data_IF_430832934602
#
_entry.id   IF_430832934602
#
_cell.length_a   1.000
_cell.length_b   1.000
_cell.length_c   1.000
_cell.angle_alpha   90.00
_cell.angle_beta   90.00
_cell.angle_gamma   90.00
#
_symmetry.space_group_name_H-M   'P 1'
#
loop_
_entity.id
_entity.type
_entity.pdbx_description
1 polymer ?
#
# COMPACT_ATOMS: atom_id res chain seq x y z
N UNK A 1 9.22 25.01 -8.39
CA UNK A 1 10.03 24.09 -8.64
C UNK A 1 9.69 22.96 -8.83
N UNK A 2 9.76 22.50 -9.84
CA UNK A 2 8.59 20.66 -9.39
C UNK A 2 10.09 20.25 -9.23
N UNK A 3 10.34 19.60 -8.11
CA UNK A 3 11.30 18.77 -7.41
C UNK A 3 10.89 17.21 -7.39
N UNK A 4 11.42 16.53 -8.23
CA UNK A 4 11.23 15.10 -8.47
C UNK A 4 10.71 14.30 -8.11
N UNK A 5 10.99 14.52 -6.34
CA UNK A 5 10.24 13.79 -5.23
C UNK A 5 8.84 13.89 -5.14
N UNK A 6 8.23 15.43 -5.57
CA UNK A 6 6.94 15.98 -5.34
C UNK A 6 5.83 15.36 -6.66
N UNK A 7 6.56 15.44 -7.81
CA UNK A 7 6.20 14.92 -8.35
C UNK A 7 5.96 13.16 -8.33
N UNK A 8 6.62 12.11 -7.99
CA UNK A 8 6.57 11.35 -7.83
C UNK A 8 5.65 10.51 -6.82
N UNK A 9 5.66 11.36 -5.53
CA UNK A 9 4.52 11.76 -4.34
C UNK A 9 3.16 11.58 -5.07
N UNK A 10 2.94 12.92 -6.22
CA UNK A 10 1.76 13.16 -6.79
C UNK A 10 1.19 12.04 -7.41
N UNK A 11 2.38 11.76 -8.13
CA UNK A 11 1.85 10.41 -9.45
C UNK A 11 1.64 8.98 -8.43
N UNK A 12 1.89 9.29 -7.43
CA UNK A 12 1.98 7.54 -6.50
C UNK A 12 0.29 7.78 -5.90
N UNK A 13 0.04 9.28 -5.35
CA UNK A 13 -1.43 9.76 -5.23
C UNK A 13 -2.81 9.61 -6.36
N UNK A 14 -2.30 10.21 -7.05
CA UNK A 14 -2.96 9.60 -8.34
C UNK A 14 -3.01 8.23 -9.23
N UNK A 15 -1.97 7.84 -8.89
CA UNK A 15 -1.98 5.74 -9.06
C UNK A 15 -3.36 5.44 -8.07
N UNK A 16 -3.15 5.69 -6.90
CA UNK A 16 -3.93 4.82 -5.84
C UNK A 16 -5.13 5.66 -6.12
N UNK A 17 -5.63 6.45 -6.09
CA UNK A 17 -7.56 6.93 -6.39
C UNK A 17 -8.01 6.00 -7.84
N UNK A 18 -6.77 5.70 -8.61
CA UNK A 18 -7.27 5.42 -10.09
C UNK A 18 -7.70 3.32 -9.80
N UNK A 19 -6.98 3.21 -8.75
CA UNK A 19 -7.40 1.45 -8.85
C UNK A 19 -8.59 1.27 -8.57
N UNK A 20 -9.64 1.85 -7.50
CA UNK A 20 -11.09 1.91 -7.74
C UNK A 20 -11.81 2.28 -8.71
N UNK A 21 -11.09 2.93 -9.30
CA UNK A 21 -11.89 3.48 -10.91
C UNK A 21 -11.78 2.17 -12.06
N UNK A 22 -10.20 1.87 -11.68
CA UNK A 22 -9.87 0.62 -12.69
C UNK A 22 -10.93 -0.73 -12.41
N UNK A 23 -11.21 -0.81 -11.07
CA UNK A 23 -11.96 -1.85 -10.48
C UNK A 23 -13.50 -1.37 -10.97
N UNK A 24 -14.00 -0.49 -10.98
CA UNK A 24 -15.60 -0.52 -11.33
C UNK A 24 -15.76 -0.66 -13.05
N UNK A 25 -14.58 -0.16 -13.54
CA UNK A 25 -14.77 -0.57 -15.28
C UNK A 25 -14.56 -2.11 -15.39
N UNK A 26 -13.53 -2.81 -14.63
CA UNK A 26 -13.47 -4.17 -14.98
C UNK A 26 -12.68 -5.07 -13.75
N UNK A 27 -13.66 -5.40 -13.04
CA UNK A 27 -13.36 -6.36 -11.60
C UNK A 27 -13.01 -7.69 -11.80
N UNK A 28 -12.19 -8.19 -13.39
CA UNK A 28 -12.12 -9.49 -13.83
C UNK A 28 -10.72 -9.68 -14.13
N UNK A 29 -9.91 -10.05 -14.47
CA UNK A 29 -8.47 -10.29 -14.33
C UNK A 29 -7.81 -8.82 -15.70
N UNK A 30 -8.14 -8.58 -16.54
CA UNK A 30 -7.46 -7.42 -17.23
C UNK A 30 -7.55 -6.32 -15.59
N UNK A 31 -8.41 -5.72 -15.47
CA UNK A 31 -8.97 -4.87 -14.75
C UNK A 31 -7.61 -4.78 -13.42
N UNK A 32 -7.83 -6.26 -12.76
CA UNK A 32 -6.67 -6.57 -11.57
C UNK A 32 -5.24 -6.77 -12.22
N UNK A 33 -5.15 -7.20 -13.28
CA UNK A 33 -3.44 -6.78 -14.13
C UNK A 33 -2.88 -5.57 -13.94
N UNK A 34 -3.66 -4.69 -14.11
CA UNK A 34 -3.97 -3.57 -14.23
C UNK A 34 -3.82 -2.65 -13.17
N UNK A 35 -4.17 -2.63 -11.75
CA UNK A 35 -4.07 -2.66 -10.31
C UNK A 35 -2.93 -3.40 -10.23
N UNK A 36 -2.63 -4.45 -9.99
CA UNK A 36 -1.29 -4.73 -9.95
C UNK A 36 0.02 -4.49 -10.21
N UNK A 37 -0.16 -4.38 -11.71
CA UNK A 37 1.28 -3.02 -12.12
C UNK A 37 1.11 -1.49 -11.68
N UNK A 38 -0.03 -1.30 -11.14
CA UNK A 38 -0.08 0.21 -11.04
C UNK A 38 0.52 0.33 -9.12
N UNK A 39 0.35 -0.89 -8.50
CA UNK A 39 0.99 -0.98 -7.29
C UNK A 39 2.16 -1.32 -6.87
N UNK A 40 2.56 -2.05 -7.83
CA UNK A 40 3.91 -2.50 -8.32
C UNK A 40 4.44 -1.16 -8.27
N UNK A 41 4.49 -0.01 -9.38
CA UNK A 41 4.94 0.65 -9.59
C UNK A 41 4.85 1.98 -8.80
N UNK A 42 4.09 2.28 -8.07
CA UNK A 42 4.05 3.31 -6.98
C UNK A 42 4.82 2.36 -5.74
N UNK A 43 4.46 1.08 -5.64
CA UNK A 43 5.62 0.86 -4.44
C UNK A 43 7.75 0.59 -5.05
N UNK A 44 7.51 0.94 -6.01
CA UNK A 44 9.13 0.99 -6.53
C UNK A 44 9.48 2.50 -6.37
N UNK A 45 8.76 3.41 -7.12
CA UNK A 45 8.57 4.82 -6.72
C UNK A 45 8.50 5.36 -5.56
N UNK A 46 8.27 5.08 -4.51
CA UNK A 46 8.18 5.40 -3.34
C UNK A 46 9.49 5.10 -2.57
N UNK A 47 10.13 3.80 -2.82
CA UNK A 47 11.59 3.07 -2.68
C UNK A 47 12.35 4.25 -3.05
N UNK A 48 12.44 4.73 -4.30
CA UNK A 48 13.16 5.58 -5.12
C UNK A 48 13.01 7.04 -4.55
N UNK A 49 12.04 7.64 -4.50
CA UNK A 49 11.89 8.61 -4.15
C UNK A 49 12.56 8.82 -2.61
N UNK A 50 12.30 8.20 -1.43
CA UNK A 50 13.47 8.31 0.02
C UNK A 50 14.39 8.17 0.20
N UNK A 51 15.10 7.05 -1.59
CA UNK A 51 16.43 7.53 -1.63
C UNK A 51 17.24 8.51 -2.48
N UNK A 52 16.70 9.15 -3.60
CA UNK A 52 16.52 10.32 -4.14
C UNK A 52 16.73 11.67 -3.26
N UNK A 53 15.30 11.65 -2.39
CA UNK A 53 15.60 12.74 -1.27
C UNK A 53 16.32 12.65 -0.54
N UNK A 54 17.10 11.58 0.17
CA UNK A 54 18.34 11.56 0.58
C UNK A 54 19.35 11.94 0.26
N UNK A 55 19.74 11.64 -0.97
CA UNK A 55 20.81 11.79 -1.85
C UNK A 55 21.56 13.17 -2.13
N UNK A 56 20.14 13.56 -2.37
CA UNK A 56 20.07 15.10 -3.23
C UNK A 56 19.37 16.32 -1.90
N UNK A 57 19.06 15.76 -1.31
CA UNK A 57 18.61 16.96 -0.22
C UNK A 57 17.37 17.83 -0.63
N UNK A 58 16.86 17.36 -1.39
CA UNK A 58 15.64 17.69 -2.24
C UNK A 58 14.49 17.41 -1.41
N UNK A 59 14.00 17.89 -0.07
CA UNK A 59 12.81 18.19 0.78
C UNK A 59 12.26 18.84 0.81
N UNK A 60 10.74 18.94 0.33
CA UNK A 60 10.03 19.94 0.00
C UNK A 60 8.70 19.55 1.39
N UNK A 61 8.47 20.88 2.37
CA UNK A 61 7.49 20.64 2.64
C UNK A 61 5.82 20.10 2.62
N UNK A 62 5.68 19.94 1.23
CA UNK A 62 4.33 19.33 0.46
C UNK A 62 4.87 18.28 0.58
N UNK A 63 6.06 17.75 -0.08
CA UNK A 63 6.37 16.31 0.35
C UNK A 63 6.51 15.63 1.42
N UNK A 64 7.23 16.46 2.30
CA UNK A 64 6.95 15.37 3.74
C UNK A 64 5.49 15.48 4.48
N UNK A 65 4.55 16.72 4.09
CA UNK A 65 3.31 16.19 4.62
C UNK A 65 2.17 14.84 3.15
N UNK A 66 3.11 14.94 1.97
CA UNK A 66 1.97 14.36 1.22
C UNK A 66 2.59 12.67 1.33
N UNK A 67 3.52 12.59 1.39
CA UNK A 67 4.23 11.24 1.43
C UNK A 67 3.87 9.74 2.19
N UNK A 68 3.46 10.44 3.56
CA UNK A 68 3.10 9.52 4.53
C UNK A 68 1.26 9.36 4.53
N UNK A 69 0.13 9.99 3.18
CA UNK A 69 -0.83 10.08 2.96
C UNK A 69 -0.68 9.58 1.81
N UNK A 70 0.38 9.49 0.44
CA UNK A 70 0.04 8.21 -0.52
C UNK A 70 0.58 6.99 -0.05
N UNK A 71 1.58 6.28 0.97
CA UNK A 71 1.86 5.19 1.18
C UNK A 71 0.37 4.37 1.91
N UNK A 72 -0.09 5.42 2.65
CA UNK A 72 -1.68 4.85 3.55
C UNK A 72 -2.84 4.41 2.40
N UNK A 73 -2.93 5.55 1.67
CA UNK A 73 -4.27 5.35 0.94
C UNK A 73 -3.79 4.10 -0.28
N UNK A 74 -2.86 4.14 -0.67
CA UNK A 74 -2.39 3.14 -1.53
C UNK A 74 -2.86 1.15 -1.28
N UNK A 75 -2.04 0.92 0.28
CA UNK A 75 -2.75 0.04 1.00
C UNK A 75 -3.83 -0.03 1.43
N UNK A 76 -4.43 1.05 1.84
CA UNK A 76 -6.17 1.37 2.24
C UNK A 76 -6.91 0.73 1.00
N UNK A 77 -6.68 1.53 -0.25
CA UNK A 77 -7.69 1.21 -1.54
C UNK A 77 -7.63 -0.25 -1.64
N UNK A 78 -6.30 -1.06 -1.57
CA UNK A 78 -6.00 -2.21 -2.10
C UNK A 78 -6.75 -2.95 -1.40
N UNK A 79 -6.65 -3.57 -0.09
CA UNK A 79 -7.10 -3.37 1.20
C UNK A 79 -8.85 -3.79 1.37
N UNK A 80 -9.37 -2.37 0.86
CA UNK A 80 -10.63 -2.53 0.68
C UNK A 80 -11.24 -3.18 -0.46
N UNK A 81 -10.27 -2.80 -1.66
CA UNK A 81 -10.75 -3.75 -2.71
C UNK A 81 -11.06 -5.36 -2.43
N UNK A 82 -10.22 -5.48 -1.93
CA UNK A 82 -9.81 -7.30 -1.51
C UNK A 82 -11.05 -8.08 -0.80
N UNK A 83 -11.07 -7.08 0.01
CA UNK A 83 -12.68 -7.01 0.59
C UNK A 83 -13.80 -7.20 0.14
N UNK A 84 -14.01 -6.36 -0.94
CA UNK A 84 -15.22 -6.09 -2.00
C UNK A 84 -15.35 -7.47 -2.73
N UNK A 85 -14.23 -7.96 -3.62
CA UNK A 85 -14.25 -8.57 -4.64
C UNK A 85 -14.18 -10.03 -4.41
N UNK A 86 -14.01 -10.33 -2.70
CA UNK A 86 -13.34 -11.60 -2.50
C UNK A 86 -14.81 -12.09 -1.11
N UNK A 87 -15.61 -11.04 -1.15
CA UNK A 87 -16.46 -11.41 0.41
C UNK A 87 -17.21 -12.48 0.15
N UNK A 88 -17.72 -13.07 -1.03
CA UNK A 88 -18.23 -13.72 -0.99
C UNK A 88 -17.83 -15.73 -1.15
N UNK A 89 -16.00 -15.62 -1.37
CA UNK A 89 -15.55 -16.58 -0.75
C UNK A 89 -14.60 -16.90 0.14
N UNK A 90 -14.18 -15.76 0.29
CA UNK A 90 -13.08 -15.77 1.34
C UNK A 90 -13.46 -14.27 2.72
N UNK A 91 -14.85 -14.07 3.01
CA UNK A 91 -15.62 -13.19 3.80
C UNK A 91 -14.50 -12.63 5.02
N UNK A 92 -14.62 -13.57 6.29
CA UNK A 92 -14.08 -13.05 6.95
C UNK A 92 -12.85 -13.55 7.51
N UNK A 93 -12.18 -14.23 6.85
CA UNK A 93 -10.61 -14.52 6.47
C UNK A 93 -9.58 -13.13 5.97
N UNK A 94 -10.39 -12.58 4.92
CA UNK A 94 -9.86 -11.55 4.31
C UNK A 94 -10.19 -10.55 5.13
N UNK A 95 -11.47 -10.14 5.24
CA UNK A 95 -11.66 -8.85 5.54
C UNK A 95 -11.33 -8.42 7.36
N UNK A 96 -11.28 -9.68 8.24
CA UNK A 96 -10.91 -9.02 9.64
C UNK A 96 -9.31 -8.70 10.12
N UNK A 97 -8.30 -9.08 8.41
CA UNK A 97 -7.26 -8.89 8.76
C UNK A 97 -6.96 -7.33 8.35
N UNK A 98 -7.95 -7.43 6.92
CA UNK A 98 -7.90 -6.43 6.64
C UNK A 98 -8.64 -4.76 6.92
N UNK A 99 -9.13 -4.99 7.99
CA UNK A 99 -9.70 -4.04 8.85
C UNK A 99 -8.60 -3.50 9.96
N UNK A 100 -8.40 -5.08 10.66
CA UNK A 100 -7.20 -4.69 11.76
C UNK A 100 -5.66 -3.91 10.77
N UNK A 101 -5.25 -3.99 9.69
CA UNK A 101 -3.96 -3.82 9.41
C UNK A 101 -4.63 -2.09 8.93
N UNK A 102 -5.47 -1.44 8.16
CA UNK A 102 -6.37 -0.29 8.60
C UNK A 102 -6.00 0.15 9.63
N UNK A 103 -6.51 0.18 10.47
CA UNK A 103 -7.10 0.28 11.79
C UNK A 103 -5.38 0.90 12.31
N UNK A 104 -4.97 -0.07 12.10
CA UNK A 104 -3.53 -0.07 12.80
C UNK A 104 -2.87 0.84 11.91
N UNK A 105 -2.93 1.08 10.68
CA UNK A 105 -1.99 1.91 9.74
C UNK A 105 -2.78 3.51 10.44
N UNK A 106 -4.01 3.84 10.73
CA UNK A 106 -4.62 5.24 10.64
C UNK A 106 -4.10 5.31 11.93
N UNK A 107 -3.88 4.46 13.56
CA UNK A 107 -3.76 4.79 14.65
C UNK A 107 -2.39 5.13 14.77
N UNK A 108 -1.41 4.31 14.11
CA UNK A 108 0.15 4.50 14.31
C UNK A 108 0.67 6.04 13.77
N UNK A 109 0.03 5.90 12.23
CA UNK A 109 -0.16 7.08 12.03
C UNK A 109 -0.21 8.93 12.80
N UNK A 110 -1.60 8.50 13.38
CA UNK A 110 -2.21 10.07 14.25
C UNK A 110 -1.39 9.53 15.52
N UNK A 111 -0.45 8.92 15.99
CA UNK A 111 -0.26 8.95 17.39
C UNK A 111 1.66 9.38 16.84
N UNK A 112 2.16 9.01 15.65
CA UNK A 112 3.15 9.44 14.95
C UNK A 112 3.29 11.08 14.76
N UNK A 113 2.33 11.51 14.19
CA UNK A 113 1.64 12.83 13.71
C UNK A 113 1.78 13.72 14.79
N UNK A 114 1.00 13.24 16.17
CA UNK A 114 0.71 14.02 17.28
C UNK A 114 2.20 14.11 18.23
N UNK A 115 2.99 12.62 18.73
CA UNK A 115 3.93 12.97 19.21
C UNK A 115 4.91 12.76 18.77
N UNK A 116 5.46 13.04 17.09
CA UNK A 116 6.53 12.66 16.55
C UNK A 116 7.28 14.71 16.37
N UNK A 117 5.99 15.43 16.74
CA UNK A 117 6.29 17.27 16.55
C UNK A 117 6.90 17.49 18.19
N UNK A 118 6.83 17.08 19.46
CA UNK A 118 7.05 16.96 20.28
C UNK A 118 8.81 16.28 20.92
N UNK A 119 8.51 15.41 20.61
CA UNK A 119 9.93 14.10 20.98
C UNK A 119 10.56 13.72 19.48
N UNK A 120 11.93 13.37 19.92
CA UNK A 120 12.64 12.37 18.79
C UNK A 120 12.28 10.96 19.16
N UNK A 121 11.41 10.42 19.96
CA UNK A 121 11.52 9.56 20.88
C UNK A 121 10.93 8.23 20.23
N UNK A 122 10.15 8.70 18.91
CA UNK A 122 10.39 6.95 18.20
C UNK A 122 10.92 6.80 17.34
N UNK A 123 11.92 6.54 17.55
CA UNK A 123 12.93 5.22 16.40
C UNK A 123 12.12 4.10 16.01
N UNK A 124 12.35 4.49 14.31
CA UNK A 124 11.48 3.53 13.61
C UNK A 124 12.08 1.88 13.62
N UNK A 125 11.28 1.15 14.45
CA UNK A 125 11.89 0.16 14.84
C UNK A 125 12.10 -0.99 13.50
N UNK A 126 13.28 -1.53 13.98
CA UNK A 126 13.61 -2.67 12.32
C UNK A 126 12.46 -3.73 12.46
N UNK A 127 11.32 -3.85 13.07
CA UNK A 127 10.45 -4.65 13.07
C UNK A 127 9.33 -3.46 12.48
N UNK A 128 9.41 -2.55 12.75
CA UNK A 128 8.31 -2.00 11.45
C UNK A 128 8.55 -2.08 9.85
N UNK A 129 9.56 -2.19 9.38
CA UNK A 129 10.33 -2.16 8.09
C UNK A 129 9.85 -3.60 7.57
N UNK A 130 10.19 -4.42 8.58
CA UNK A 130 9.57 -5.78 8.13
C UNK A 130 8.17 -6.16 7.94
N UNK A 131 7.30 -5.53 8.42
CA UNK A 131 6.04 -5.79 8.90
C UNK A 131 5.51 -5.20 7.70
N UNK A 132 6.13 -3.52 7.07
CA UNK A 132 5.90 -2.96 5.90
C UNK A 132 5.89 -3.82 4.19
N UNK A 133 7.38 -4.53 4.49
CA UNK A 133 7.64 -5.53 3.30
C UNK A 133 6.15 -6.94 3.15
N UNK A 134 5.73 -7.23 4.50
CA UNK A 134 5.36 -8.39 4.49
C UNK A 134 3.70 -8.27 3.86
N UNK A 135 3.52 -6.68 4.19
CA UNK A 135 2.67 -6.44 3.74
C UNK A 135 1.78 -6.33 2.69
N UNK A 136 3.39 -5.32 1.70
CA UNK A 136 3.42 -4.90 0.32
C UNK A 136 3.38 -6.84 -0.57
N UNK A 137 4.18 -7.41 0.18
CA UNK A 137 4.50 -8.79 -0.87
C UNK A 137 3.30 -9.19 -0.66
N UNK A 138 2.34 -9.75 0.80
CA UNK A 138 1.24 -10.21 0.53
C UNK A 138 -0.18 -10.04 -0.43
N UNK A 139 -0.21 -8.03 -0.38
CA UNK A 139 -0.64 -7.54 -1.35
C UNK A 139 -0.22 -7.65 -2.92
N UNK A 140 0.75 -7.99 -3.27
CA UNK A 140 0.84 -8.78 -4.88
C UNK A 140 1.08 -9.82 -4.72
N UNK A 141 0.95 -11.07 -3.37
CA UNK A 141 0.73 -12.71 -3.61
C UNK A 141 -0.82 -12.79 -3.87
N UNK A 142 -1.82 -11.96 -3.52
CA UNK A 142 -2.70 -11.56 -3.40
C UNK A 142 -3.59 -11.18 -5.19
N UNK A 143 -2.87 -9.96 -5.15
CA UNK A 143 -2.89 -9.77 -7.04
C UNK A 143 -2.73 -10.92 -8.17
N UNK A 144 -1.56 -11.30 -7.77
CA UNK A 144 -1.38 -12.10 -8.50
C UNK A 144 -2.49 -13.66 -8.70
N UNK A 145 -2.82 -14.08 -7.30
CA UNK A 145 -4.31 -15.02 -7.09
C UNK A 145 -5.29 -14.51 -8.25
N UNK A 146 -5.93 -13.54 -8.32
CA UNK A 146 -6.48 -13.08 -9.37
C UNK A 146 -6.56 -13.64 -10.57
N UNK A 147 -5.28 -13.35 -11.23
CA UNK A 147 -4.59 -14.05 -12.69
C UNK A 147 -5.02 -15.55 -12.54
N UNK A 148 -5.24 -15.81 -13.75
CA UNK A 148 -5.67 -17.35 -14.48
C UNK A 148 -4.26 -18.03 -14.31
N UNK A 149 -3.72 -18.38 -13.06
CA UNK A 149 -2.66 -18.72 -12.89
C UNK A 149 -2.59 -20.41 -12.58
N UNK A 150 -1.83 -21.08 -13.09
CA UNK A 150 -2.09 -22.56 -12.59
C UNK A 150 -2.46 -22.96 -11.09
N UNK A 151 -1.56 -21.92 -10.54
CA UNK A 151 -1.62 -22.36 -8.96
C UNK A 151 -2.78 -21.28 -7.88
N UNK A 152 -3.82 -20.98 -8.52
CA UNK A 152 -3.90 -19.45 -7.95
C UNK A 152 -4.69 -19.31 -6.45
N UNK A 153 -5.02 -20.85 -6.29
CA UNK A 153 -5.86 -20.92 -4.96
C UNK A 153 -4.23 -20.92 -4.06
N UNK A 154 -3.38 -21.52 -3.95
CA UNK A 154 -2.29 -21.21 -3.07
C UNK A 154 -1.77 -20.47 -3.18
N UNK A 155 -1.44 -19.11 -4.08
CA UNK A 155 -1.30 -17.92 -4.04
C UNK A 155 -2.07 -17.17 -2.73
N UNK A 156 -3.24 -17.10 -3.26
CA UNK A 156 -4.64 -16.98 -2.76
C UNK A 156 -4.27 -17.48 -0.89
N UNK A 157 -4.17 -18.61 -0.93
CA UNK A 157 -4.54 -19.12 0.76
C UNK A 157 -2.53 -18.19 1.43
N UNK A 158 -1.76 -18.16 0.50
CA UNK A 158 -0.54 -17.72 0.71
C UNK A 158 -0.57 -15.70 1.15
N UNK A 159 -1.14 -15.76 0.34
CA UNK A 159 -1.93 -13.94 0.14
C UNK A 159 -2.27 -13.40 1.74
N UNK A 160 -3.31 -14.21 2.12
CA UNK A 160 -4.03 -14.54 3.32
C UNK A 160 -3.43 -14.47 4.10
N UNK A 161 -2.61 -15.68 4.45
CA UNK A 161 -1.20 -16.34 5.54
C UNK A 161 -0.71 -15.13 5.71
N UNK A 162 -0.16 -14.84 4.70
CA UNK A 162 0.92 -13.34 4.76
C UNK A 162 0.45 -12.07 5.60
N UNK A 163 -1.13 -11.76 5.37
CA UNK A 163 -2.08 -10.87 6.10
C UNK A 163 -2.04 -10.83 7.43
N UNK A 164 -2.16 -11.97 7.90
CA UNK A 164 -2.60 -12.33 9.72
C UNK A 164 -1.01 -12.20 10.10
N UNK A 165 0.04 -12.41 9.47
CA UNK A 165 1.27 -12.35 10.00
C UNK A 165 1.78 -10.37 10.46
#
# INVERSE_FOLDING_TARGET
>A
MINIPNFLTSFRVIGATLIPLIILIDSKEIGCFFVLIIFIFCSITDFLDGFIARKYNQTSELGKMLDPIADKLLVILILCFFTLVFSNKYGFLLGIPSILIITREILVSGIREFFGSKNNIFDVLVLSKYKTAFQMLAIIVLLLSIQDIMYKEYFHYLGIFLLWI
#
